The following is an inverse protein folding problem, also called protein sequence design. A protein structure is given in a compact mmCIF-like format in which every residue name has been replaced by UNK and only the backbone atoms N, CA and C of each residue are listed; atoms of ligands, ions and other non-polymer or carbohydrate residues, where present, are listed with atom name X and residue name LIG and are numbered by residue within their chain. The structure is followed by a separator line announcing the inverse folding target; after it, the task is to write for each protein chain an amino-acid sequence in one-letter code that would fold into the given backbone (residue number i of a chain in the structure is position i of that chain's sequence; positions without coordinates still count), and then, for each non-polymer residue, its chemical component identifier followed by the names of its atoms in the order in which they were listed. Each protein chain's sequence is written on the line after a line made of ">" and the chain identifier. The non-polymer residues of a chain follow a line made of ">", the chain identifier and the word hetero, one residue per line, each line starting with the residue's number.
data_IF_709843157161
#
_entry.id   IF_709843157161
#
_cell.length_a   1.000
_cell.length_b   1.000
_cell.length_c   1.000
_cell.angle_alpha   90.00
_cell.angle_beta   90.00
_cell.angle_gamma   90.00
#
_symmetry.space_group_name_H-M   'P 1'
#
loop_
_entity.id
_entity.type
_entity.pdbx_description
1 polymer ?
#
# COMPACT_ATOMS: atom_id res chain seq x y z
N UNK A 1 5.43 -26.22 34.31
CA UNK A 1 4.34 -25.17 33.52
C UNK A 1 2.81 -25.31 34.60
N UNK A 2 2.24 -24.07 35.20
CA UNK A 2 0.89 -24.36 35.91
C UNK A 2 -0.33 -23.31 35.05
N UNK A 3 -1.23 -23.61 35.41
CA UNK A 3 -2.55 -22.54 35.19
C UNK A 3 -2.27 -20.95 34.92
N UNK A 4 -1.49 -20.48 36.00
CA UNK A 4 -1.56 -19.21 36.73
C UNK A 4 -0.35 -18.82 35.38
N UNK A 5 0.76 -19.45 35.41
CA UNK A 5 1.57 -19.07 34.76
C UNK A 5 1.29 -19.56 33.45
N UNK A 6 0.46 -20.04 32.45
CA UNK A 6 -0.10 -19.51 31.19
C UNK A 6 -0.97 -18.72 31.03
N UNK A 7 -2.07 -18.60 32.12
CA UNK A 7 -2.81 -16.84 32.09
C UNK A 7 -2.39 -15.65 32.09
N UNK A 8 -0.88 -15.65 33.00
CA UNK A 8 -0.26 -14.59 33.10
C UNK A 8 0.45 -14.27 31.85
N UNK A 9 0.96 -14.82 31.10
CA UNK A 9 1.77 -15.00 29.76
C UNK A 9 0.53 -15.06 28.64
N UNK A 10 -0.71 -15.57 28.31
CA UNK A 10 -1.34 -14.67 27.17
C UNK A 10 -2.16 -13.86 28.01
N UNK A 11 -2.42 -13.09 29.08
CA UNK A 11 -2.83 -12.46 29.23
C UNK A 11 -2.14 -11.12 29.07
N UNK A 12 -0.97 -10.99 28.79
CA UNK A 12 0.27 -9.78 28.51
C UNK A 12 0.03 -10.02 27.23
N UNK A 13 -0.19 -11.05 26.14
CA UNK A 13 0.15 -11.33 25.30
C UNK A 13 -0.77 -9.20 23.97
N UNK A 14 -0.37 -9.02 23.58
CA UNK A 14 -0.96 -8.23 22.47
C UNK A 14 -1.28 -8.97 21.14
N UNK A 15 -2.05 -9.17 20.40
CA UNK A 15 -2.42 -9.74 19.55
C UNK A 15 -1.59 -9.80 18.04
N UNK A 16 -1.05 -10.15 17.61
CA UNK A 16 0.00 -9.42 16.13
C UNK A 16 0.14 -10.68 15.40
N UNK A 17 0.18 -10.30 14.07
CA UNK A 17 0.41 -11.24 13.18
C UNK A 17 1.31 -12.01 12.96
N UNK A 18 1.47 -13.26 12.92
CA UNK A 18 2.46 -14.38 12.81
C UNK A 18 3.96 -13.90 12.03
N UNK A 19 4.49 -14.08 12.95
CA UNK A 19 6.11 -13.59 11.57
C UNK A 19 6.81 -14.62 10.88
N UNK A 20 7.58 -13.93 9.43
CA UNK A 20 8.07 -12.90 8.85
C UNK A 20 6.38 -11.33 8.73
N UNK A 21 6.66 -11.25 9.46
CA UNK A 21 5.46 -9.47 8.94
C UNK A 21 6.30 -8.27 8.32
N UNK A 22 6.03 -7.51 7.84
CA UNK A 22 6.41 -5.95 7.41
C UNK A 22 5.38 -5.23 7.70
N UNK A 23 5.75 -4.16 7.52
CA UNK A 23 4.38 -3.09 7.83
C UNK A 23 4.94 -1.62 7.36
N UNK A 24 4.18 -1.40 6.15
CA UNK A 24 4.22 0.23 5.16
C UNK A 24 3.40 0.44 5.80
N UNK A 25 3.67 2.27 5.46
CA UNK A 25 2.88 3.10 5.54
C UNK A 25 2.63 4.19 4.31
N UNK A 26 1.69 4.16 3.93
CA UNK A 26 2.00 5.16 2.57
C UNK A 26 0.67 6.29 2.17
N UNK A 27 1.25 7.03 1.63
CA UNK A 27 0.51 8.65 1.81
C UNK A 27 -0.63 8.60 -0.09
N UNK A 28 -1.27 9.24 0.70
CA UNK A 28 -2.54 9.10 -0.62
C UNK A 28 -2.79 10.85 -0.92
N UNK A 29 -1.39 10.96 -1.49
CA UNK A 29 -1.55 12.82 -1.75
C UNK A 29 -2.50 13.25 -2.77
N UNK A 30 -3.59 13.89 -2.23
CA UNK A 30 -4.44 14.73 -2.42
C UNK A 30 -4.62 16.24 -2.58
N UNK A 31 -3.85 16.50 -4.02
CA UNK A 31 -3.57 18.02 -4.29
C UNK A 31 -4.55 18.90 -4.40
N UNK A 32 -4.34 19.57 -3.55
CA UNK A 32 -5.73 20.70 -3.40
C UNK A 32 -5.16 21.92 -5.07
N UNK A 33 -6.14 22.29 -5.83
CA UNK A 33 -6.09 23.48 -6.44
C UNK A 33 -7.18 24.19 -6.26
N UNK A 34 -7.53 25.21 -5.94
CA UNK A 34 -9.03 25.74 -5.62
C UNK A 34 -9.72 25.01 -4.92
N UNK A 35 -11.06 24.67 -6.11
CA UNK A 35 -12.13 23.58 -5.45
C UNK A 35 -11.76 22.58 -6.39
N UNK A 36 -10.54 22.36 -7.38
CA UNK A 36 -10.11 20.73 -7.77
C UNK A 36 -9.30 20.20 -6.76
N UNK A 37 -9.53 18.63 -7.74
CA UNK A 37 -8.49 17.73 -6.54
C UNK A 37 -7.31 17.10 -7.72
N UNK A 38 -6.15 16.20 -7.71
CA UNK A 38 -6.14 15.50 -8.22
C UNK A 38 -5.12 14.99 -7.14
N UNK A 39 -4.68 13.70 -7.28
CA UNK A 39 -4.12 12.35 -6.56
C UNK A 39 -2.27 12.50 -7.31
N UNK A 40 -1.70 12.87 -6.41
CA UNK A 40 0.04 12.76 -6.86
C UNK A 40 0.83 11.43 -6.65
N UNK A 41 1.19 11.10 -7.73
CA UNK A 41 2.25 9.55 -7.94
C UNK A 41 3.56 9.85 -8.09
N UNK A 42 4.22 9.14 -7.74
CA UNK A 42 5.45 9.06 -7.84
C UNK A 42 5.79 7.54 -8.95
N UNK A 43 6.87 7.86 -9.76
CA UNK A 43 7.65 6.68 -10.64
C UNK A 43 9.03 6.42 -10.01
N UNK A 44 9.08 5.41 -9.19
CA UNK A 44 10.42 5.13 -9.19
C UNK A 44 12.21 4.85 -9.82
N UNK A 45 12.30 5.50 -8.86
CA UNK A 45 13.53 5.34 -9.92
C UNK A 45 14.23 4.18 -10.38
N UNK A 46 14.98 4.24 -11.59
CA UNK A 46 15.61 3.03 -12.35
C UNK A 46 16.98 2.64 -11.74
N UNK A 47 17.45 3.50 -10.62
CA UNK A 47 18.80 2.76 -9.58
C UNK A 47 17.74 1.82 -8.35
N UNK A 48 16.34 1.83 -8.44
CA UNK A 48 16.34 1.25 -7.29
C UNK A 48 16.35 -0.12 -7.59
N UNK A 49 16.58 -1.41 -6.57
CA UNK A 49 16.61 -2.62 -6.58
C UNK A 49 15.21 -3.29 -6.57
N UNK A 50 14.27 -2.74 -6.26
CA UNK A 50 12.98 -3.04 -6.13
C UNK A 50 11.86 -2.14 -6.83
N UNK A 51 11.24 -2.99 -7.73
CA UNK A 51 10.46 -2.34 -8.17
C UNK A 51 10.68 -1.01 -8.95
N UNK A 52 12.18 -0.41 -9.95
CA UNK A 52 12.07 0.18 -10.51
C UNK A 52 11.20 0.52 -11.34
N UNK A 53 11.30 1.87 -11.96
CA UNK A 53 10.12 2.17 -12.68
C UNK A 53 8.39 2.02 -12.32
N UNK A 54 8.27 1.76 -11.34
CA UNK A 54 6.78 1.01 -10.88
C UNK A 54 6.58 2.62 -10.50
N UNK A 55 5.19 2.58 -11.02
CA UNK A 55 4.30 3.98 -10.33
C UNK A 55 3.68 3.74 -8.96
N UNK A 56 3.60 4.54 -8.07
CA UNK A 56 3.52 4.05 -6.83
C UNK A 56 2.50 5.70 -5.69
N UNK A 57 2.61 5.25 -4.54
CA UNK A 57 2.28 6.63 -3.74
C UNK A 57 3.34 6.62 -2.81
N UNK A 58 3.54 7.97 -2.67
CA UNK A 58 5.04 8.42 -1.53
C UNK A 58 4.77 7.18 -0.01
N UNK A 59 6.21 6.87 0.12
CA UNK A 59 6.12 5.86 1.34
C UNK A 59 6.78 4.08 1.44
N UNK A 60 6.75 4.07 2.62
CA UNK A 60 8.15 2.92 2.80
C UNK A 60 7.75 2.13 3.82
N UNK A 61 8.71 1.47 4.35
CA UNK A 61 8.82 0.31 5.57
C UNK A 61 8.62 1.24 7.29
N UNK A 62 7.66 0.82 8.11
CA UNK A 62 7.81 1.38 9.05
C UNK A 62 8.55 1.21 9.69
N UNK A 63 9.80 2.13 10.68
CA UNK A 63 10.87 1.80 11.70
C UNK A 63 10.25 1.40 13.03
N UNK A 64 11.23 0.70 14.05
CA UNK A 64 10.96 0.78 15.23
C UNK A 64 10.36 2.04 16.10
N UNK A 65 8.77 1.77 16.85
CA UNK A 65 8.57 2.97 17.51
C UNK A 65 7.80 3.55 16.99
N UNK A 66 7.57 3.80 15.81
CA UNK A 66 6.45 4.93 14.99
C UNK A 66 5.33 4.04 14.66
N UNK A 67 4.27 4.94 14.05
CA UNK A 67 2.84 3.77 13.83
C UNK A 67 2.80 4.03 12.18
N UNK A 68 2.18 3.38 11.61
CA UNK A 68 2.38 3.22 10.21
C UNK A 68 1.66 5.12 9.32
N UNK A 69 1.46 6.25 10.12
CA UNK A 69 0.74 6.84 9.79
C UNK A 69 2.25 8.21 10.23
N UNK A 70 2.76 7.69 10.80
CA UNK A 70 4.06 8.50 11.10
C UNK A 70 5.06 8.05 9.69
N UNK A 71 5.11 6.77 9.94
CA UNK A 71 6.02 6.36 8.72
C UNK A 71 5.56 7.23 7.18
N UNK A 72 4.07 7.06 6.79
CA UNK A 72 3.32 7.29 6.11
C UNK A 72 3.83 9.05 5.53
N UNK A 73 3.73 10.03 6.99
CA UNK A 73 4.19 11.22 6.53
C UNK A 73 5.75 11.49 6.75
N UNK A 74 6.64 10.79 7.33
CA UNK A 74 7.73 10.54 7.12
C UNK A 74 8.73 10.65 5.86
N UNK A 75 7.96 9.40 5.01
CA UNK A 75 8.34 8.92 3.70
C UNK A 75 7.82 9.75 2.71
N UNK A 76 6.98 10.23 2.69
CA UNK A 76 6.42 11.43 1.82
C UNK A 76 6.95 12.73 2.07
N UNK A 77 7.51 13.11 2.98
CA UNK A 77 8.46 14.45 3.38
C UNK A 77 9.64 14.18 2.85
N UNK A 78 10.46 12.70 3.05
CA UNK A 78 11.88 12.34 2.40
C UNK A 78 11.99 11.76 0.51
N UNK A 79 10.56 11.36 0.61
CA UNK A 79 10.66 11.07 -1.14
C UNK A 79 10.27 12.79 -1.77
N UNK A 80 9.76 13.50 -1.40
CA UNK A 80 8.73 14.59 -2.10
C UNK A 80 9.47 16.15 -1.90
N UNK A 81 10.33 16.12 -0.29
CA UNK A 81 11.13 17.00 0.22
C UNK A 81 10.26 18.31 0.62
N UNK A 82 9.63 17.65 1.35
CA UNK A 82 8.20 19.05 1.57
C UNK A 82 7.93 18.59 3.30
N UNK A 83 7.83 19.88 3.99
CA UNK A 83 7.90 19.83 5.19
C UNK A 83 6.51 18.74 5.92
N UNK A 84 6.64 17.82 7.48
CA UNK A 84 5.08 17.74 7.55
C UNK A 84 4.11 18.60 7.65
N UNK A 85 4.28 19.87 8.35
CA UNK A 85 3.19 20.56 8.26
C UNK A 85 2.57 21.01 7.16
N UNK A 86 3.04 20.65 5.44
CA UNK A 86 2.54 20.80 4.68
C UNK A 86 1.42 19.61 3.88
N UNK A 87 1.60 18.96 5.19
CA UNK A 87 0.44 17.69 5.09
C UNK A 87 -0.69 17.58 5.78
N UNK A 88 -2.14 17.70 5.48
CA UNK A 88 -2.81 17.41 6.38
C UNK A 88 -3.87 16.36 6.52
N UNK A 89 -2.95 15.31 6.72
CA UNK A 89 -3.95 13.52 6.93
C UNK A 89 -5.32 13.95 7.62
N UNK A 90 -5.81 13.35 6.91
CA UNK A 90 -7.64 13.76 6.41
C UNK A 90 -7.94 12.30 7.20
N UNK A 91 -7.58 11.34 6.86
CA UNK A 91 -8.20 9.96 7.26
C UNK A 91 -7.11 9.09 6.84
N UNK A 92 -7.25 7.54 7.53
CA UNK A 92 -6.96 6.27 6.82
C UNK A 92 -7.80 5.62 5.90
N UNK A 93 -7.60 4.50 4.98
CA UNK A 93 -8.14 3.87 3.68
C UNK A 93 -8.21 2.62 4.71
N UNK A 94 -8.89 1.47 4.04
CA UNK A 94 -8.70 0.25 4.16
C UNK A 94 -7.22 0.11 4.08
N UNK A 95 -6.72 -1.33 5.16
CA UNK A 95 -5.42 -1.71 4.99
C UNK A 95 -5.26 -3.09 4.38
N UNK A 96 -4.10 -3.00 3.56
CA UNK A 96 -3.97 -4.46 2.74
C UNK A 96 -2.71 -5.51 3.02
N UNK A 97 -3.67 -6.30 3.43
CA UNK A 97 -2.91 -7.86 3.81
C UNK A 97 -2.24 -7.95 2.48
N UNK A 98 -0.98 -8.11 2.14
CA UNK A 98 -0.67 -9.00 1.01
C UNK A 98 -0.17 -10.09 1.17
N UNK A 99 0.17 -11.23 0.09
CA UNK A 99 0.48 -12.58 0.37
C UNK A 99 1.93 -13.01 0.16
N UNK A 100 2.32 -11.55 0.07
CA UNK A 100 4.24 -11.76 0.26
C UNK A 100 4.46 -10.86 1.95
N UNK A 101 3.22 -11.27 2.66
CA UNK A 101 3.99 -11.23 3.93
C UNK A 101 4.17 -10.18 4.83
N UNK A 102 3.73 -8.46 4.16
CA UNK A 102 3.10 -7.35 4.58
C UNK A 102 1.68 -6.88 4.30
N UNK A 103 1.91 -5.81 5.58
CA UNK A 103 0.66 -5.23 5.40
C UNK A 103 0.92 -3.83 5.29
N UNK A 104 0.11 -3.18 4.19
CA UNK A 104 0.08 -2.12 3.62
C UNK A 104 -1.07 -1.22 4.41
N UNK A 105 -0.88 0.24 5.03
CA UNK A 105 -1.45 0.99 5.48
C UNK A 105 -1.57 2.63 5.12
N UNK A 106 -2.71 2.58 4.00
CA UNK A 106 -2.54 3.62 3.10
C UNK A 106 -3.55 4.72 3.87
N UNK A 107 -2.62 6.58 4.26
CA UNK A 107 -3.42 7.58 4.55
C UNK A 107 -3.51 8.56 3.59
N UNK A 108 -5.07 9.51 3.88
CA UNK A 108 -5.07 10.43 2.77
C UNK A 108 -4.44 11.69 3.56
N UNK A 109 -3.74 12.50 2.72
CA UNK A 109 -3.53 13.50 3.23
C UNK A 109 -3.28 14.53 1.78
N UNK A 110 -4.14 16.09 2.38
CA UNK A 110 -4.42 17.00 1.51
C UNK A 110 -3.09 17.67 1.35
N UNK A 111 -2.59 18.09 0.65
CA UNK A 111 -1.32 19.25 0.40
C UNK A 111 -1.79 20.15 -0.88
N UNK A 112 -1.84 21.25 -0.55
CA UNK A 112 -1.48 22.76 -1.27
C UNK A 112 -1.23 22.49 -3.07
N UNK A 113 -1.43 22.63 -3.96
CA UNK A 113 -0.24 22.47 -5.19
C UNK A 113 0.69 23.46 -5.38
N UNK A 114 0.46 25.19 -4.71
CA UNK A 114 1.53 25.51 -4.86
C UNK A 114 3.18 24.87 -3.55
N UNK A 115 2.75 23.86 -2.71
CA UNK A 115 3.62 23.50 -2.12
C UNK A 115 4.27 22.29 -2.43
N UNK A 116 3.56 21.55 -3.83
CA UNK A 116 4.21 20.47 -4.92
C UNK A 116 4.74 20.78 -6.35
N UNK A 117 4.14 21.71 -6.81
CA UNK A 117 4.35 22.18 -8.23
C UNK A 117 5.58 22.35 -8.67
N UNK A 118 6.68 22.76 -8.01
CA UNK A 118 7.73 22.68 -8.49
C UNK A 118 9.00 21.97 -7.43
N UNK A 119 8.34 20.95 -6.84
CA UNK A 119 9.20 20.37 -5.26
C UNK A 119 10.68 19.74 -6.34
N UNK A 120 11.73 19.90 -5.48
CA UNK A 120 12.81 18.95 -5.97
C UNK A 120 12.75 18.05 -4.92
N UNK A 121 12.18 16.77 -5.95
CA UNK A 121 12.11 15.43 -5.54
C UNK A 121 13.29 14.39 -4.58
N UNK A 122 13.08 13.74 -4.02
CA UNK A 122 14.71 13.09 -3.81
C UNK A 122 14.99 11.91 -5.18
N UNK A 123 15.96 12.34 -6.14
CA UNK A 123 16.05 11.67 -6.99
C UNK A 123 16.76 10.29 -7.09
N UNK A 124 17.03 10.20 -5.86
CA UNK A 124 17.86 8.46 -5.98
C UNK A 124 16.54 7.54 -5.33
N UNK A 125 15.62 8.27 -4.99
CA UNK A 125 13.96 7.21 -5.19
C UNK A 125 13.07 7.84 -5.85
N UNK A 126 12.77 8.97 -6.47
CA UNK A 126 11.92 9.38 -7.29
C UNK A 126 12.32 9.36 -8.27
N UNK A 127 11.93 9.02 -9.81
CA UNK A 127 12.40 9.45 -11.04
C UNK A 127 11.42 10.82 -11.90
N UNK A 128 9.92 10.76 -11.64
CA UNK A 128 8.98 11.29 -11.65
C UNK A 128 8.03 11.74 -10.97
N UNK A 129 7.09 12.36 -10.65
CA UNK A 129 5.87 13.28 -10.06
C UNK A 129 5.04 13.49 -11.11
N UNK A 130 4.26 12.88 -11.21
CA UNK A 130 2.75 13.45 -12.06
C UNK A 130 1.68 13.59 -11.15
N UNK A 131 0.43 14.21 -11.70
CA UNK A 131 -0.56 14.58 -11.17
C UNK A 131 -1.80 13.84 -12.09
N UNK A 132 -2.61 13.23 -11.65
CA UNK A 132 -4.18 12.40 -12.17
C UNK A 132 -5.25 13.28 -11.41
N UNK A 133 -6.00 13.92 -11.96
CA UNK A 133 -7.66 14.54 -11.96
C UNK A 133 -8.01 13.17 -10.67
N UNK A 134 -8.89 14.11 -9.40
CA UNK A 134 -9.67 12.75 -8.98
C UNK A 134 -10.65 12.16 -9.38
N UNK A 135 -11.20 13.22 -10.47
CA UNK A 135 -12.47 12.78 -11.56
C UNK A 135 -12.06 11.90 -12.23
N UNK A 136 -11.29 11.84 -12.94
CA UNK A 136 -10.86 11.21 -14.12
C UNK A 136 -10.77 9.51 -12.94
N UNK A 137 -10.11 9.20 -12.02
CA UNK A 137 -10.88 7.71 -11.26
C UNK A 137 -12.64 7.88 -10.90
N UNK A 138 -12.94 9.21 -10.50
CA UNK A 138 -14.60 8.83 -10.19
C UNK A 138 -14.95 8.33 -11.73
N UNK A 139 -15.00 8.77 -12.90
CA UNK A 139 -15.28 8.50 -13.77
C UNK A 139 -15.31 7.26 -14.39
N UNK A 140 -14.35 6.76 -14.07
CA UNK A 140 -13.58 5.40 -14.88
C UNK A 140 -13.28 4.53 -13.83
N UNK A 141 -14.05 3.35 -14.32
CA UNK A 141 -14.00 2.00 -13.88
C UNK A 141 -12.61 1.63 -14.37
N UNK A 142 -11.44 0.58 -13.57
CA UNK A 142 -10.28 -0.16 -13.89
C UNK A 142 -10.90 -1.05 -14.79
N UNK A 143 -9.86 -1.32 -15.65
CA UNK A 143 -9.68 -2.71 -16.24
C UNK A 143 -9.27 -3.78 -15.18
N UNK A 144 -9.66 -4.69 -15.27
CA UNK A 144 -9.73 -5.25 -13.65
C UNK A 144 -9.61 -7.14 -13.77
N UNK A 145 -8.46 -7.22 -13.43
CA UNK A 145 -7.91 -9.12 -13.93
C UNK A 145 -8.07 -9.63 -12.10
N UNK A 146 -8.17 -11.09 -12.27
CA UNK A 146 -8.25 -11.67 -11.31
C UNK A 146 -7.26 -12.56 -11.13
N UNK A 147 -6.02 -12.73 -10.79
CA UNK A 147 -4.79 -14.09 -10.79
C UNK A 147 -5.18 -14.65 -9.66
N UNK A 148 -5.14 -16.10 -9.59
CA UNK A 148 -4.94 -17.23 -8.56
C UNK A 148 -3.95 -16.94 -8.14
N UNK A 149 -3.89 -17.53 -6.44
CA UNK A 149 -2.77 -17.64 -5.68
C UNK A 149 -3.03 -19.16 -5.31
N UNK A 150 -2.07 -20.05 -5.40
CA UNK A 150 -1.95 -21.30 -5.10
C UNK A 150 -0.54 -21.53 -4.24
N UNK A 151 -0.12 -22.42 -3.49
CA UNK A 151 0.73 -22.47 -2.68
C UNK A 151 1.44 -23.38 -3.62
N UNK A 152 2.80 -23.20 -3.99
CA UNK A 152 4.15 -24.14 -4.47
C UNK A 152 4.10 -24.88 -3.40
N UNK A 153 4.17 -26.21 -3.62
CA UNK A 153 4.40 -27.18 -2.17
C UNK A 153 6.11 -27.80 -2.80
N UNK A 154 6.93 -27.99 -2.55
CA UNK A 154 8.23 -28.96 -2.36
C UNK A 154 7.99 -30.13 -2.37
N UNK A 155 8.82 -30.17 -3.31
CA UNK A 155 9.07 -31.75 -3.54
C UNK A 155 9.00 -32.57 -2.66
N UNK A 156 9.91 -32.48 -1.82
CA UNK A 156 10.03 -33.39 -0.83
C UNK A 156 9.00 -33.16 0.37
N UNK A 157 7.84 -32.48 0.72
CA UNK A 157 6.85 -32.20 1.15
C UNK A 157 6.48 -33.96 1.40
N UNK A 158 6.61 -34.13 2.51
CA UNK A 158 5.88 -36.04 2.92
C UNK A 158 4.48 -35.86 3.51
N UNK A 159 3.45 -36.00 2.45
CA UNK A 159 2.04 -35.83 3.25
C UNK A 159 1.98 -37.32 3.99
N UNK A 160 2.03 -37.86 4.43
CA UNK A 160 2.37 -39.18 5.35
C UNK A 160 2.52 -38.15 6.79
N UNK A 161 3.38 -36.98 6.95
CA UNK A 161 3.37 -36.38 8.34
C UNK A 161 2.08 -35.42 8.33
N UNK A 162 1.47 -34.93 8.04
CA UNK A 162 0.07 -34.70 8.15
C UNK A 162 -1.19 -35.71 7.80
N UNK A 163 -0.90 -36.82 7.99
CA UNK A 163 -1.77 -37.83 8.00
C UNK A 163 -2.93 -37.88 6.82
N UNK A 164 -2.23 -37.66 5.95
CA UNK A 164 -2.98 -37.55 4.92
C UNK A 164 -2.12 -38.02 3.50
N UNK A 165 -3.47 -38.66 2.11
CA UNK A 165 -2.82 -39.30 0.77
C UNK A 165 -2.63 -38.52 -0.16
N UNK A 166 -1.59 -38.57 -1.16
CA UNK A 166 -1.21 -37.63 -2.69
C UNK A 166 -3.14 -38.29 -3.18
N UNK A 167 -3.43 -36.93 -3.96
CA UNK A 167 -3.06 -35.52 -4.28
C UNK A 167 -3.68 -34.81 -2.72
N UNK A 168 -3.15 -33.76 -1.62
CA UNK A 168 -4.25 -33.42 -1.12
C UNK A 168 -4.55 -31.45 -1.75
N UNK A 169 -6.03 -31.50 -1.53
CA UNK A 169 -6.07 -30.22 -2.02
C UNK A 169 -5.96 -28.68 -1.02
N UNK A 170 -4.92 -27.96 -1.54
CA UNK A 170 -4.41 -26.71 -0.51
C UNK A 170 -5.55 -25.90 -0.98
N UNK A 171 -6.04 -25.27 -0.02
CA UNK A 171 -6.77 -24.01 0.12
C UNK A 171 -5.81 -22.35 -1.00
N UNK A 172 -6.74 -22.24 -2.22
CA UNK A 172 -6.04 -21.26 -3.03
C UNK A 172 -7.37 -19.68 -2.73
N UNK A 173 -6.24 -18.57 -3.02
CA UNK A 173 -7.09 -17.25 -2.73
C UNK A 173 -6.71 -17.02 -4.21
N UNK A 174 -7.32 -15.17 -4.22
CA UNK A 174 -7.00 -14.68 -5.56
C UNK A 174 -6.52 -13.26 -4.99
N UNK A 175 -6.44 -12.58 -6.22
CA UNK A 175 -5.86 -11.47 -6.39
C UNK A 175 -6.64 -10.67 -6.91
N UNK A 176 -6.48 -9.83 -6.86
CA UNK A 176 -7.52 -8.60 -7.73
C UNK A 176 -6.41 -7.63 -8.31
N UNK A 177 -6.19 -7.83 -9.66
CA UNK A 177 -5.19 -6.59 -10.03
C UNK A 177 -6.25 -5.61 -11.34
N UNK A 178 -6.14 -4.05 -10.58
CA UNK A 178 -7.12 -3.23 -11.12
C UNK A 178 -6.05 -2.34 -11.89
N UNK A 179 -6.16 -1.81 -13.34
CA UNK A 179 -5.12 -1.01 -14.26
C UNK A 179 -6.07 0.39 -14.66
N UNK A 180 -5.34 1.02 -14.28
CA UNK A 180 -5.85 2.14 -14.70
C UNK A 180 -5.17 3.06 -16.01
N UNK A 181 -5.36 3.86 -17.00
CA UNK A 181 -4.31 4.09 -18.47
C UNK A 181 -4.96 6.15 -17.70
N UNK A 182 -3.64 6.11 -17.76
CA UNK A 182 -3.69 7.97 -17.82
C UNK A 182 -2.64 8.84 -18.87
N UNK A 183 -2.82 8.90 -20.11
CA UNK A 183 -1.70 9.39 -21.11
C UNK A 183 -0.97 8.08 -21.19
N UNK A 184 0.39 8.19 -20.84
CA UNK A 184 1.49 7.31 -20.97
C UNK A 184 1.66 6.41 -19.64
N UNK A 185 0.76 6.83 -18.71
CA UNK A 185 1.33 6.40 -17.06
C UNK A 185 0.04 4.92 -16.92
N UNK A 186 0.78 4.21 -16.67
CA UNK A 186 0.04 2.85 -16.10
C UNK A 186 -0.29 2.50 -14.93
N UNK A 187 -0.86 2.97 -13.62
CA UNK A 187 -1.32 3.10 -12.48
C UNK A 187 -1.99 1.37 -12.02
N UNK A 188 -1.11 0.25 -11.66
CA UNK A 188 -2.01 -0.84 -11.51
C UNK A 188 -1.53 -1.73 -9.88
N UNK A 189 -1.57 -3.04 -10.09
CA UNK A 189 -1.48 -3.43 -8.87
C UNK A 189 -2.12 -3.42 -7.61
N UNK A 190 -1.22 -2.92 -7.00
CA UNK A 190 -1.44 -2.42 -5.28
C UNK A 190 -1.54 -0.74 -5.35
N UNK A 191 -1.20 -0.23 -6.08
CA UNK A 191 -1.54 1.53 -6.33
C UNK A 191 -2.77 1.53 -6.62
N UNK A 192 -2.78 0.99 -7.71
CA UNK A 192 -4.65 0.72 -8.37
C UNK A 192 -5.45 0.24 -7.37
N UNK A 193 -5.65 -0.74 -6.40
CA UNK A 193 -5.95 -1.26 -5.49
C UNK A 193 -6.30 -0.01 -4.05
N UNK A 194 -5.72 0.53 -3.79
CA UNK A 194 -5.86 1.82 -2.95
C UNK A 194 -6.72 2.96 -4.04
N UNK A 195 -6.33 3.28 -5.14
CA UNK A 195 -6.84 3.67 -6.15
C UNK A 195 -8.40 4.05 -5.81
N UNK A 196 -8.66 2.10 -6.02
CA UNK A 196 -9.65 1.76 -6.20
C UNK A 196 -11.16 2.15 -4.67
N UNK A 197 -10.26 1.70 -3.83
CA UNK A 197 -10.62 1.63 -2.56
C UNK A 197 -10.92 3.48 -2.04
N UNK A 198 -10.82 4.12 -1.90
CA UNK A 198 -10.93 5.34 -2.07
C UNK A 198 -11.89 6.29 -2.88
N UNK A 199 -11.78 5.64 -4.34
CA UNK A 199 -12.95 6.15 -5.14
C UNK A 199 -14.63 5.50 -4.93
N UNK A 200 -14.13 4.31 -4.32
CA UNK A 200 -15.44 3.28 -3.96
C UNK A 200 -15.82 4.07 -2.71
N UNK A 201 -15.21 4.67 -1.44
CA UNK A 201 -15.30 5.70 -0.21
C UNK A 201 -16.22 6.69 -1.08
N UNK A 202 -15.75 7.55 -1.82
CA UNK A 202 -15.83 8.69 -2.27
C UNK A 202 -17.44 8.43 -2.89
N UNK A 203 -17.54 7.62 -3.93
CA UNK A 203 -18.94 7.56 -4.23
C UNK A 203 -19.80 6.88 -3.43
N UNK A 204 -19.90 5.86 -2.29
CA UNK A 204 -20.32 5.73 -1.43
C UNK A 204 -21.43 6.64 -0.51
N UNK A 205 -20.64 8.29 -0.74
CA UNK A 205 -21.22 9.29 0.72
C UNK A 205 -21.77 10.45 -0.20
N UNK A 206 -22.03 10.70 -2.15
CA UNK A 206 -22.19 10.78 -2.45
C UNK A 206 -23.69 10.46 -3.41
#
# INVERSE_FOLDING_TARGET
>A
MNLETIKTSIGKNTPQPLKPYKYYGIMVPLIKQGDKFSLLFEVRSDELITQPGEICFPGGGKDDGESPQECAVRETCEELCISPEKIEVIGALDYLNAYSNFTLYPFVGVIDYEDVKNIPFNQNEVQETFLVPLDFFLENEPLTFTFPVTPTIPNDFNYALINHEEPYTWRTGKVIVPIYNYGSHTIWGLTARVVHNLTKLLREEG
#
